data_IF_501560550862
#
_entry.id   IF_501560550862
#
_cell.length_a   1.000
_cell.length_b   1.000
_cell.length_c   1.000
_cell.angle_alpha   90.00
_cell.angle_beta   90.00
_cell.angle_gamma   90.00
#
_symmetry.space_group_name_H-M   'P 1'
#
loop_
_entity.id
_entity.type
_entity.pdbx_description
1 polymer ?
#
# COMPACT_ATOMS: atom_id res chain seq x y z
N UNK A 1 -9.67 -9.25 11.89
CA UNK A 1 -8.23 -8.41 10.77
C UNK A 1 -7.89 -7.74 11.84
N UNK A 2 -6.42 -7.13 12.15
CA UNK A 2 -5.83 -6.29 12.65
C UNK A 2 -6.14 -4.71 11.48
N UNK A 3 -6.95 -4.18 12.23
CA UNK A 3 -7.47 -2.98 11.79
C UNK A 3 -6.23 -1.88 10.91
N UNK A 4 -5.40 -1.89 11.40
CA UNK A 4 -3.79 -1.05 11.49
C UNK A 4 -2.97 -1.51 10.49
N UNK A 5 -3.58 -2.75 9.90
CA UNK A 5 -2.68 -3.19 8.71
C UNK A 5 -3.52 -2.61 7.53
N UNK A 6 -4.49 -2.88 7.54
CA UNK A 6 -5.15 -2.29 5.88
C UNK A 6 -4.73 -0.61 6.39
N UNK A 7 -5.11 0.28 7.12
CA UNK A 7 -4.95 1.24 7.41
C UNK A 7 -3.60 1.64 6.97
N UNK A 8 -1.87 0.96 7.47
CA UNK A 8 -0.94 1.39 6.96
C UNK A 8 -0.73 1.06 5.35
N UNK A 9 -1.53 0.02 4.88
CA UNK A 9 -1.25 -0.40 3.29
C UNK A 9 -2.30 0.52 2.72
N UNK A 10 -3.19 0.97 3.11
CA UNK A 10 -4.10 1.90 2.21
C UNK A 10 -4.07 3.13 2.31
N UNK A 11 -3.20 3.92 3.66
CA UNK A 11 -3.63 5.43 3.70
C UNK A 11 -1.94 5.94 3.72
N UNK A 12 -0.87 5.32 4.42
CA UNK A 12 0.24 6.06 5.21
C UNK A 12 0.88 6.28 3.57
N UNK A 13 1.52 7.64 2.98
CA UNK A 13 2.22 7.89 2.47
C UNK A 13 3.72 7.60 2.16
N UNK A 14 4.20 7.02 1.31
CA UNK A 14 4.88 6.34 1.33
C UNK A 14 6.48 7.21 0.26
N UNK A 15 7.61 8.24 0.78
CA UNK A 15 8.08 9.46 0.18
C UNK A 15 8.81 8.32 -1.23
N UNK A 16 9.18 7.30 -1.25
CA UNK A 16 9.94 6.36 -1.92
C UNK A 16 9.17 5.95 -3.29
N UNK A 17 7.75 5.93 -3.07
CA UNK A 17 6.90 5.63 -3.93
C UNK A 17 5.90 6.97 -4.94
N UNK A 18 6.48 7.96 -4.47
CA UNK A 18 5.86 9.00 -4.91
C UNK A 18 4.94 9.70 -3.70
N UNK A 19 4.69 9.06 -2.99
CA UNK A 19 3.61 9.67 -1.96
C UNK A 19 2.57 8.80 -1.75
N UNK A 20 2.51 7.80 -2.88
CA UNK A 20 1.28 6.76 -2.52
C UNK A 20 1.39 5.59 -1.70
N UNK A 21 0.34 4.88 -1.04
CA UNK A 21 0.47 4.25 -0.35
C UNK A 21 0.76 2.52 -0.88
N UNK A 22 1.57 1.58 0.44
CA UNK A 22 1.97 0.82 -0.65
C UNK A 22 1.03 -0.53 -0.75
N UNK A 23 0.14 -0.43 -1.06
CA UNK A 23 -0.91 -1.56 -1.91
C UNK A 23 -0.99 -0.98 -3.19
N UNK A 24 -1.03 0.39 -3.26
CA UNK A 24 -0.20 0.71 -4.89
C UNK A 24 0.81 0.17 -5.68
N UNK A 25 1.84 -0.80 -4.72
CA UNK A 25 3.02 -1.41 -5.69
C UNK A 25 2.50 -2.78 -5.91
N UNK A 26 1.57 -3.66 -5.82
CA UNK A 26 0.79 -4.59 -6.28
C UNK A 26 0.44 -4.85 -7.37
N UNK A 27 1.66 -5.08 -8.32
CA UNK A 27 1.14 -5.09 -9.81
C UNK A 27 0.44 -6.27 -9.59
N UNK A 28 -0.44 -6.20 -10.54
CA UNK A 28 -1.23 -7.66 -10.80
C UNK A 28 -1.13 -8.13 -11.80
N UNK A 29 -0.05 -9.22 -11.27
CA UNK A 29 0.81 -10.10 -12.04
C UNK A 29 0.20 -10.87 -11.87
N UNK A 30 -1.04 -11.33 -12.98
CA UNK A 30 -1.72 -12.53 -13.29
C UNK A 30 -0.48 -13.74 -13.52
N UNK A 31 -0.67 -14.75 -12.93
CA UNK A 31 0.98 -15.49 -12.89
C UNK A 31 0.72 -16.18 -14.37
#
# INVERSE_FOLDING_TARGET
LPHWLDHYNTRRPHSSIGDRPPISRVHNVRG
#
